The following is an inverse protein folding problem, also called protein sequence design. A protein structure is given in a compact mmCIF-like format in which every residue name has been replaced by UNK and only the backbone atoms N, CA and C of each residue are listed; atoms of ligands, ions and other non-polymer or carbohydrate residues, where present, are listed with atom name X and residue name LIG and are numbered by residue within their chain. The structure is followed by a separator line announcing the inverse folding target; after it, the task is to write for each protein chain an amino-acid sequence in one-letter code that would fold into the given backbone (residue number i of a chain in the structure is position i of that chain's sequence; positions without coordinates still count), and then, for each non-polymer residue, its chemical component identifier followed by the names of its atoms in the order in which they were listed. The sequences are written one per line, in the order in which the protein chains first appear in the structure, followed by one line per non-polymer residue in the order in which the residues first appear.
data_IF_563212070681
#
_entry.id   IF_563212070681
#
_cell.length_a   1.000
_cell.length_b   1.000
_cell.length_c   1.000
_cell.angle_alpha   90.00
_cell.angle_beta   90.00
_cell.angle_gamma   90.00
#
_symmetry.space_group_name_H-M   'P 1'
#
loop_
_entity.id
_entity.type
_entity.pdbx_description
1 polymer ?
#
# COMPACT_ATOMS: atom_id res chain seq x y z
N UNK A 1 17.59 2.51 4.73
CA UNK A 1 18.43 2.10 6.18
C UNK A 1 17.38 2.01 7.48
N UNK A 2 16.84 3.39 7.05
CA UNK A 2 15.30 3.47 8.16
C UNK A 2 14.71 2.51 8.41
N UNK A 3 13.89 3.09 6.98
CA UNK A 3 12.56 1.76 7.03
C UNK A 3 13.02 0.16 7.48
N UNK A 4 14.35 -0.16 6.84
CA UNK A 4 14.36 -1.35 7.17
C UNK A 4 14.85 -1.57 8.76
N UNK A 5 15.04 -0.60 9.50
CA UNK A 5 15.25 -0.52 11.22
C UNK A 5 13.70 -0.93 11.56
N UNK A 6 12.96 -0.01 11.40
CA UNK A 6 11.77 0.15 11.51
C UNK A 6 10.67 -0.47 11.07
N UNK A 7 10.89 -1.94 10.48
CA UNK A 7 9.97 -2.76 9.65
C UNK A 7 9.15 -3.64 11.09
N UNK A 8 9.91 -3.96 11.98
CA UNK A 8 9.44 -4.52 12.96
C UNK A 8 8.28 -4.17 13.90
N UNK A 9 8.62 -2.96 13.80
CA UNK A 9 7.86 -1.89 14.98
C UNK A 9 6.76 -1.56 13.77
N UNK A 10 6.40 -1.54 12.36
CA UNK A 10 5.66 -0.98 11.56
C UNK A 10 4.62 -2.14 11.58
N UNK A 11 5.17 -3.41 11.15
CA UNK A 11 4.83 -4.67 10.75
C UNK A 11 3.46 -4.71 12.22
N UNK A 12 4.43 -5.13 13.71
CA UNK A 12 3.15 -4.94 14.82
C UNK A 12 2.76 -3.73 15.12
N UNK A 13 2.37 -2.37 14.69
CA UNK A 13 1.71 -1.83 14.24
C UNK A 13 0.07 -2.29 13.65
N UNK A 14 0.60 -2.27 12.41
CA UNK A 14 -0.21 -2.81 11.40
C UNK A 14 -0.99 -3.79 11.86
N UNK A 15 -0.05 -4.95 12.41
CA UNK A 15 -1.45 -6.17 12.77
C UNK A 15 -2.26 -5.76 14.07
N UNK A 16 -1.63 -4.90 15.02
CA UNK A 16 -2.58 -4.32 16.66
C UNK A 16 -3.75 -4.32 16.00
N UNK A 17 -3.82 -3.19 15.08
CA UNK A 17 -4.86 -2.08 14.45
C UNK A 17 -5.85 -3.41 13.54
N UNK A 18 -4.98 -4.35 12.51
CA UNK A 18 -6.24 -5.59 12.16
C UNK A 18 -7.01 -6.15 12.99
N UNK A 19 -5.67 -6.59 13.84
CA UNK A 19 -6.38 -7.65 15.29
C UNK A 19 -8.14 -6.48 15.89
N UNK A 20 -7.47 -5.57 16.36
CA UNK A 20 -8.43 -4.66 16.72
C UNK A 20 -9.78 -4.57 16.18
N UNK A 21 -9.18 -4.17 14.86
CA UNK A 21 -10.73 -3.92 13.39
C UNK A 21 -11.23 -5.55 13.64
N UNK A 22 -10.77 -6.05 13.24
CA UNK A 22 -11.38 -8.22 13.63
C UNK A 22 -12.37 -8.56 14.64
N UNK A 23 -11.56 -8.11 16.03
CA UNK A 23 -11.92 -8.73 17.28
C UNK A 23 -13.58 -7.81 17.00
N UNK A 24 -13.83 -6.41 16.50
CA UNK A 24 -15.02 -5.77 16.49
C UNK A 24 -15.97 -6.45 15.79
N UNK A 25 -15.73 -6.83 14.33
CA UNK A 25 -16.25 -7.48 13.38
C UNK A 25 -16.11 -9.08 13.19
N UNK A 26 -15.73 -9.85 14.02
CA UNK A 26 -15.28 -11.37 13.08
C UNK A 26 -15.91 -12.07 14.99
N UNK A 27 -16.61 -13.24 15.11
CA UNK A 27 -16.81 -13.85 16.10
C UNK A 27 -15.38 -14.20 16.60
N UNK A 28 -15.24 -14.23 18.26
CA UNK A 28 -14.53 -14.85 18.85
C UNK A 28 -13.90 -15.95 18.35
N UNK A 29 -13.94 -17.09 17.61
CA UNK A 29 -14.01 -18.54 17.22
C UNK A 29 -12.00 -18.13 15.99
N UNK A 30 -12.59 -16.94 15.81
CA UNK A 30 -11.19 -16.47 14.76
C UNK A 30 -10.00 -15.60 15.38
N UNK A 31 -9.89 -15.94 16.43
CA UNK A 31 -8.76 -15.35 17.34
C UNK A 31 -7.01 -15.66 16.89
N UNK A 32 -7.23 -16.79 16.31
CA UNK A 32 -6.03 -17.66 15.26
C UNK A 32 -5.47 -17.60 14.49
N UNK A 33 -6.59 -16.23 13.52
CA UNK A 33 -6.15 -15.77 12.26
C UNK A 33 -5.04 -14.80 11.70
N UNK A 34 -4.99 -13.89 12.85
CA UNK A 34 -4.00 -12.87 12.37
C UNK A 34 -2.10 -13.25 12.93
N UNK A 35 -2.14 -13.65 13.60
CA UNK A 35 -0.79 -14.36 13.85
C UNK A 35 -0.15 -14.93 12.47
N UNK A 36 -0.73 -15.70 11.45
CA UNK A 36 -0.19 -16.08 10.04
C UNK A 36 0.02 -14.83 9.09
N UNK A 37 -0.26 -13.75 9.49
CA UNK A 37 -0.51 -12.63 8.02
C UNK A 37 0.57 -12.00 7.74
N UNK A 38 1.56 -12.58 6.64
CA UNK A 38 2.37 -11.84 5.75
C UNK A 38 2.19 -10.54 5.40
N UNK A 39 0.88 -9.89 5.38
CA UNK A 39 0.25 -9.05 4.51
C UNK A 39 0.85 -7.72 5.23
N UNK A 40 1.31 -7.28 6.34
CA UNK A 40 2.00 -6.32 6.84
C UNK A 40 3.50 -5.76 5.70
N UNK A 41 4.16 -7.10 5.29
CA UNK A 41 5.23 -7.23 4.31
C UNK A 41 5.06 -5.98 2.76
N UNK A 42 4.09 -6.12 2.42
CA UNK A 42 3.32 -5.72 0.95
C UNK A 42 3.06 -4.13 1.44
N UNK A 43 2.88 -3.81 2.79
CA UNK A 43 2.72 -2.15 3.00
C UNK A 43 4.45 -1.37 2.64
N UNK A 44 5.72 -2.38 2.59
CA UNK A 44 6.96 -1.39 2.71
C UNK A 44 7.39 -1.30 1.06
N UNK A 45 6.74 -1.94 0.05
CA UNK A 45 6.80 -1.11 -1.04
C UNK A 45 6.72 0.23 -0.89
N UNK A 46 5.17 0.41 -0.37
CA UNK A 46 4.38 1.35 -0.60
C UNK A 46 5.08 3.00 -0.08
N UNK A 47 5.31 2.37 1.27
CA UNK A 47 6.06 2.88 2.09
C UNK A 47 7.82 3.58 1.38
N UNK A 48 7.98 2.50 1.24
CA UNK A 48 9.51 2.91 0.12
C UNK A 48 9.43 4.03 -0.80
N UNK A 49 8.21 3.62 -1.60
CA UNK A 49 8.01 4.53 -2.69
C UNK A 49 7.14 5.98 -2.04
N UNK A 50 6.40 6.09 -1.37
CA UNK A 50 6.21 7.23 -0.86
C UNK A 50 7.61 8.21 -0.55
N UNK A 51 8.06 7.37 0.26
CA UNK A 51 9.49 8.12 0.84
C UNK A 51 10.15 8.97 0.22
N UNK A 52 10.49 7.90 -0.88
CA UNK A 52 11.84 8.45 -1.89
C UNK A 52 11.05 8.80 -2.56
N UNK A 53 9.87 9.61 -3.01
CA UNK A 53 9.12 10.33 -3.87
C UNK A 53 9.80 11.84 -3.67
N UNK A 54 10.72 12.63 -4.37
CA UNK A 54 10.76 13.83 -4.52
C UNK A 54 10.39 15.04 -4.31
N UNK A 55 10.47 16.32 -3.88
CA UNK A 55 9.56 17.43 -4.06
C UNK A 55 7.43 16.90 -3.52
N UNK A 56 7.90 15.59 -2.73
CA UNK A 56 6.62 15.86 -2.16
C UNK A 56 6.42 16.46 -0.70
N UNK A 57 5.58 17.38 -0.39
CA UNK A 57 5.51 17.62 1.36
C UNK A 57 5.33 16.97 1.91
N UNK A 58 5.88 16.92 3.24
CA UNK A 58 5.71 16.06 4.46
C UNK A 58 4.34 16.13 4.93
N UNK A 59 3.32 17.00 4.51
CA UNK A 59 1.78 16.70 4.77
C UNK A 59 1.37 15.96 3.73
N UNK A 60 1.84 16.32 2.37
CA UNK A 60 1.18 15.13 1.42
C UNK A 60 1.71 13.45 1.46
N UNK A 61 3.05 13.90 1.78
CA UNK A 61 3.42 12.65 2.40
C UNK A 61 2.45 11.60 3.52
N UNK A 62 2.53 12.56 4.39
CA UNK A 62 1.60 11.59 5.58
C UNK A 62 0.27 11.64 4.99
N UNK A 63 -0.60 12.35 4.37
CA UNK A 63 -1.84 12.34 3.60
C UNK A 63 -1.80 10.98 2.83
N UNK A 64 -0.87 10.58 2.36
CA UNK A 64 -0.53 9.60 0.99
C UNK A 64 -0.73 8.13 1.88
N UNK A 65 0.47 8.10 3.24
CA UNK A 65 0.80 7.20 3.85
C UNK A 65 -0.53 6.74 4.76
N UNK A 66 -1.35 7.70 5.40
CA UNK A 66 -2.52 7.27 5.99
C UNK A 66 -3.16 6.67 5.15
N UNK A 67 -3.60 7.20 3.80
CA UNK A 67 -4.43 6.86 2.74
C UNK A 67 -4.91 5.30 2.58
N UNK A 68 -2.94 5.01 1.86
CA UNK A 68 -2.47 3.76 1.15
C UNK A 68 -2.34 2.53 2.48
N UNK A 69 -2.32 3.36 3.64
CA UNK A 69 -2.25 2.12 5.16
C UNK A 69 -3.60 1.60 4.66
N UNK A 70 -4.54 2.52 5.17
CA UNK A 70 -6.11 2.43 5.09
C UNK A 70 -6.71 1.32 4.31
N UNK A 71 -5.95 2.00 3.02
CA UNK A 71 -6.48 0.74 1.90
C UNK A 71 -5.62 -1.01 2.01
N UNK A 72 -5.00 -0.62 2.39
CA UNK A 72 -4.15 -2.33 2.97
C UNK A 72 -5.18 -3.00 3.68
N UNK A 73 -5.33 -2.00 5.08
CA UNK A 73 -6.27 -2.30 5.80
C UNK A 73 -7.92 -3.03 5.63
N UNK A 74 -8.57 -2.08 4.86
CA UNK A 74 -9.56 -2.69 4.59
C UNK A 74 -9.18 -3.64 3.35
N UNK A 75 -8.71 -3.96 2.62
CA UNK A 75 -8.26 -4.82 2.11
C UNK A 75 -8.27 -6.13 2.56
N UNK A 76 -7.45 -6.14 3.58
CA UNK A 76 -7.01 -7.70 4.52
C UNK A 76 -8.11 -7.91 4.84
N UNK A 77 -9.14 -6.72 5.83
CA UNK A 77 -10.37 -6.88 6.21
C UNK A 77 -11.63 -7.52 5.44
N UNK A 78 -11.60 -6.96 3.97
CA UNK A 78 -12.03 -7.75 3.13
C UNK A 78 -12.24 -8.98 2.96
N UNK A 79 -11.25 -9.23 3.00
CA UNK A 79 -10.06 -10.89 2.39
C UNK A 79 -10.91 -11.77 3.92
N UNK A 80 -10.42 -11.40 5.32
CA UNK A 80 -10.94 -11.94 6.24
C UNK A 80 -12.80 -12.20 6.11
N UNK A 81 -13.13 -11.02 5.97
CA UNK A 81 -14.43 -11.16 5.63
C UNK A 81 -15.14 -12.56 4.63
N UNK A 82 -14.08 -12.22 3.71
CA UNK A 82 -14.70 -13.06 2.08
C UNK A 82 -14.12 -14.63 2.53
N UNK A 83 -13.24 -14.62 2.88
CA UNK A 83 -12.22 -15.76 3.77
C UNK A 83 -11.78 -16.24 5.13
N UNK A 84 -12.04 -16.51 5.95
CA UNK A 84 -11.89 -16.74 7.39
C UNK A 84 -10.63 -17.23 7.59
N UNK A 85 -10.07 -17.66 6.51
CA UNK A 85 -8.58 -17.83 6.49
C UNK A 85 -7.68 -17.38 5.69
N UNK A 86 -6.58 -17.44 5.20
CA UNK A 86 -5.34 -17.49 4.53
C UNK A 86 -6.00 -18.89 3.91
N UNK A 87 -5.38 -18.98 2.45
CA UNK A 87 -5.44 -20.79 2.03
C UNK A 87 -4.18 -21.25 2.91
N UNK A 88 -4.25 -22.46 3.09
CA UNK A 88 -2.59 -23.18 3.21
C UNK A 88 -1.58 -23.06 2.54
N UNK A 89 -0.96 -22.67 2.25
CA UNK A 89 0.51 -22.68 1.50
C UNK A 89 0.81 -24.21 1.52
N UNK A 90 0.07 -25.24 1.92
CA UNK A 90 0.71 -26.75 1.69
C UNK A 90 -0.34 -26.96 0.98
N UNK A 91 0.72 -27.99 -0.31
CA UNK A 91 -0.48 -29.04 -1.00
C UNK A 91 -1.04 -30.02 -0.22
N UNK A 92 -2.42 -30.20 -0.40
CA UNK A 92 -3.57 -31.06 0.27
C UNK A 92 -3.71 -31.43 1.59
N UNK A 93 -3.96 -29.77 1.76
CA UNK A 93 -4.83 -29.40 3.23
C UNK A 93 -6.61 -29.01 2.63
N UNK A 94 -7.06 -29.75 1.67
CA UNK A 94 -8.28 -29.40 0.92
C UNK A 94 -8.96 -27.99 0.75
N UNK A 95 -8.02 -27.23 1.02
CA UNK A 95 -8.20 -25.93 -0.35
C UNK A 95 -8.65 -25.81 -1.70
N UNK A 96 -10.37 -25.33 -2.18
CA UNK A 96 -10.74 -25.62 -3.26
C UNK A 96 -9.80 -25.16 -4.27
N UNK A 97 -9.85 -25.20 -5.83
CA UNK A 97 -9.01 -24.60 -6.75
C UNK A 97 -9.29 -23.04 -6.74
N UNK A 98 -10.51 -22.85 -6.42
CA UNK A 98 -10.81 -21.34 -6.51
C UNK A 98 -10.08 -20.23 -5.70
N UNK A 99 -9.97 -21.06 -4.26
CA UNK A 99 -9.29 -20.58 -2.77
C UNK A 99 -7.89 -20.22 -3.21
N UNK A 100 -7.04 -20.75 -3.76
CA UNK A 100 -5.78 -21.27 -4.30
C UNK A 100 -5.64 -20.38 -5.31
N UNK A 101 -6.41 -19.80 -6.15
CA UNK A 101 -6.15 -18.98 -7.22
C UNK A 101 -6.75 -17.80 -6.50
N UNK A 102 -7.36 -17.53 -5.98
CA UNK A 102 -7.83 -16.17 -4.95
C UNK A 102 -6.45 -15.72 -4.94
N UNK A 103 -5.40 -16.52 -3.90
CA UNK A 103 -4.47 -16.56 -3.04
C UNK A 103 -3.30 -16.08 -4.17
N UNK A 104 -2.96 -16.83 -4.69
CA UNK A 104 -1.95 -16.62 -6.09
C UNK A 104 -2.24 -15.19 -6.30
N UNK A 105 -3.66 -14.76 -6.96
CA UNK A 105 -4.22 -13.21 -7.15
C UNK A 105 -3.78 -12.04 -6.70
N UNK A 106 -3.96 -12.74 -5.15
CA UNK A 106 -4.08 -11.66 -3.69
C UNK A 106 -2.53 -11.81 -3.54
N UNK A 107 -1.74 -12.71 -3.62
CA UNK A 107 -0.29 -12.19 -3.70
C UNK A 107 0.45 -11.61 -4.01
N UNK A 108 0.07 -11.97 -5.73
CA UNK A 108 0.72 -10.91 -6.67
C UNK A 108 0.09 -9.39 -6.73
N UNK A 109 -1.53 -9.41 -6.93
CA UNK A 109 -1.91 -8.26 -7.08
C UNK A 109 -1.65 -7.43 -5.67
N UNK A 110 -1.50 -7.68 -4.20
CA UNK A 110 -1.64 -7.05 -3.18
C UNK A 110 -0.27 -6.47 -2.85
N UNK A 111 1.13 -7.77 -3.55
CA UNK A 111 2.60 -7.39 -2.95
C UNK A 111 2.75 -6.63 -4.10
N UNK A 112 2.50 -6.83 -5.27
CA UNK A 112 3.30 -6.26 -6.32
C UNK A 112 2.94 -5.00 -6.92
N UNK A 113 1.27 -5.40 -7.19
CA UNK A 113 0.74 -4.26 -8.33
C UNK A 113 -0.05 -2.96 -7.58
N UNK A 114 -0.41 -3.48 -6.20
CA UNK A 114 -1.44 -2.44 -5.42
C UNK A 114 -0.62 -1.50 -4.66
N UNK A 115 1.15 -1.76 -4.70
CA UNK A 115 1.94 -0.66 -3.57
C UNK A 115 1.92 0.73 -5.13
N UNK A 116 2.29 0.09 -6.16
CA UNK A 116 2.82 0.91 -7.32
C UNK A 116 1.11 1.73 -7.65
N UNK A 117 0.12 0.95 -7.71
CA UNK A 117 -1.16 1.79 -8.27
C UNK A 117 -1.53 2.93 -7.20
N UNK A 118 -1.50 2.71 -5.57
CA UNK A 118 -1.37 3.67 -4.74
C UNK A 118 -0.42 4.37 -4.44
N UNK A 119 0.79 4.28 -4.73
CA UNK A 119 1.86 5.56 -5.31
C UNK A 119 1.61 6.51 -6.76
N UNK A 120 1.28 5.50 -7.42
CA UNK A 120 1.13 6.66 -8.82
C UNK A 120 -0.09 7.37 -9.00
N UNK A 121 -1.39 6.64 -8.00
CA UNK A 121 -2.37 7.64 -7.67
C UNK A 121 -2.42 8.96 -7.10
N UNK A 122 -1.27 8.59 -5.99
CA UNK A 122 -1.17 9.99 -5.55
C UNK A 122 -0.06 10.88 -5.92
N UNK A 123 0.89 10.44 -7.07
CA UNK A 123 1.78 11.07 -7.40
C UNK A 123 1.65 11.44 -8.54
N UNK A 124 0.52 11.05 -9.25
CA UNK A 124 0.74 11.09 -11.10
C UNK A 124 0.90 12.81 -11.48
N UNK A 125 0.39 13.84 -10.65
CA UNK A 125 0.44 15.24 -10.97
C UNK A 125 2.14 15.77 -11.13
N UNK A 126 2.52 15.00 -9.98
CA UNK A 126 3.85 15.52 -9.48
C UNK A 126 5.17 14.77 -10.33
N UNK A 127 4.25 13.91 -10.82
CA UNK A 127 5.11 12.86 -12.21
C UNK A 127 5.12 13.36 -13.25
N UNK A 128 4.33 14.31 -13.84
CA UNK A 128 3.71 15.16 -14.77
C UNK A 128 5.17 16.39 -14.67
N UNK A 129 4.72 16.78 -13.61
CA UNK A 129 5.95 18.01 -13.27
C UNK A 129 7.27 17.74 -13.60
N UNK A 130 7.47 16.72 -13.07
CA UNK A 130 9.33 15.84 -13.17
C UNK A 130 9.37 15.27 -14.22
N UNK A 131 8.81 15.02 -14.97
CA UNK A 131 8.63 14.55 -16.87
C UNK A 131 8.50 15.55 -17.36
N UNK A 132 7.66 16.49 -17.43
CA UNK A 132 7.02 17.38 -18.67
C UNK A 132 7.63 18.58 -18.68
N UNK A 133 8.74 19.04 -17.86
CA UNK A 133 9.16 20.49 -16.99
C UNK A 133 10.26 20.66 -18.40
N UNK A 134 10.10 20.09 -19.41
CA UNK A 134 11.14 20.33 -20.82
C UNK A 134 10.85 20.97 -21.91
N UNK A 135 9.32 20.95 -21.97
CA UNK A 135 8.70 21.51 -23.42
C UNK A 135 8.29 23.32 -22.69
N UNK A 136 9.29 23.88 -23.52
CA UNK A 136 8.86 25.33 -23.75
C UNK A 136 7.94 25.96 -23.01
N UNK A 137 8.11 26.68 -21.82
CA UNK A 137 7.57 28.07 -22.05
C UNK A 137 9.06 29.44 -22.35
N UNK A 138 8.75 29.50 -23.71
CA UNK A 138 10.06 30.18 -24.04
C UNK A 138 9.21 31.57 -23.89
N UNK A 139 8.73 31.94 -22.53
CA UNK A 139 8.90 33.64 -22.43
C UNK A 139 9.73 34.81 -23.57
N UNK A 140 9.29 34.67 -24.69
CA UNK A 140 9.93 36.09 -25.63
C UNK A 140 10.55 36.81 -24.45
N UNK A 141 11.56 37.37 -24.47
CA UNK A 141 12.17 38.73 -23.63
C UNK A 141 10.91 39.41 -23.81
N UNK A 142 9.77 40.61 -23.11
CA UNK A 142 9.42 41.83 -23.30
C UNK A 142 9.96 42.32 -24.07
N UNK A 143 9.52 43.27 -24.67
CA UNK A 143 10.60 44.22 -25.48
C UNK A 143 10.38 45.41 -24.48
N UNK A 144 11.31 45.94 -24.25
CA UNK A 144 12.51 47.12 -23.20
C UNK A 144 11.42 47.75 -23.92
N UNK A 145 10.41 48.64 -23.55
CA UNK A 145 9.79 49.47 -23.87
C UNK A 145 10.73 50.83 -23.42
N UNK A 146 11.19 51.59 -24.46
CA UNK A 146 12.02 52.71 -24.83
C UNK A 146 11.19 53.86 -24.31
N UNK A 147 11.56 54.44 -23.14
CA UNK A 147 11.04 55.91 -23.25
C UNK A 147 11.76 56.54 -21.71
#
# INVERSE_FOLDING_TARGET
MILYLCKGWIMVAYEFVLLAACSVFLPSDHAGLASYYDSSFRTLPFLALVLATPKLSWRRRGGLLLTGVAVFWAIDLAGFLIWTEPPSRQPGQGASRAHILFSLAWETLGHWVLPYLLWFAGVHRQLGELFGGGVHQGRAPSPTAGR
#
